data_IF_439574205544
#
_entry.id   IF_439574205544
#
_cell.length_a   1.000
_cell.length_b   1.000
_cell.length_c   1.000
_cell.angle_alpha   90.00
_cell.angle_beta   90.00
_cell.angle_gamma   90.00
#
_symmetry.space_group_name_H-M   'P 1'
#
loop_
_entity.id
_entity.type
_entity.pdbx_description
1 polymer ?
#
# COMPACT_ATOMS: atom_id res chain seq x y z
N UNK A 1 -12.78 -10.43 -18.38
CA UNK A 1 -11.42 -9.99 -18.74
C UNK A 1 -11.77 -8.49 -17.37
N UNK A 2 -10.76 -7.83 -16.96
CA UNK A 2 -11.14 -6.62 -16.13
C UNK A 2 -9.83 -5.71 -17.06
N UNK A 3 -10.12 -4.30 -17.22
CA UNK A 3 -9.43 -3.47 -17.53
C UNK A 3 -9.09 -2.70 -16.05
N UNK A 4 -7.76 -2.52 -15.94
CA UNK A 4 -7.18 -1.46 -14.71
C UNK A 4 -6.65 -0.73 -15.17
N UNK A 5 -7.10 1.04 -14.65
CA UNK A 5 -6.48 1.69 -15.11
C UNK A 5 -6.21 2.67 -14.13
N UNK A 6 -4.62 2.86 -14.60
CA UNK A 6 -3.66 3.22 -13.57
C UNK A 6 -2.82 4.06 -14.75
N UNK A 7 -1.65 4.28 -13.57
CA UNK A 7 -0.81 5.12 -14.36
C UNK A 7 0.58 4.03 -15.26
N UNK A 8 0.42 2.94 -14.98
CA UNK A 8 1.11 1.66 -15.84
C UNK A 8 0.67 1.68 -17.17
N UNK A 9 1.45 0.92 -18.17
CA UNK A 9 0.91 0.23 -19.10
C UNK A 9 1.49 -0.89 -19.36
N UNK A 10 0.56 -1.89 -20.75
CA UNK A 10 0.55 -2.87 -20.59
C UNK A 10 1.96 -4.26 -20.23
N UNK A 11 2.86 -3.20 -20.52
CA UNK A 11 3.86 -3.70 -20.49
C UNK A 11 5.09 -3.42 -19.71
N UNK A 12 4.29 -2.23 -18.22
CA UNK A 12 5.41 -2.36 -17.43
C UNK A 12 5.73 -3.10 -16.66
N UNK A 13 7.06 -2.73 -16.18
CA UNK A 13 7.96 -3.63 -15.82
C UNK A 13 8.03 -3.22 -13.76
N UNK A 14 8.13 -4.66 -13.32
CA UNK A 14 8.82 -4.08 -11.80
C UNK A 14 9.65 -2.63 -10.93
N UNK A 15 10.68 -2.69 -12.09
CA UNK A 15 11.29 -1.75 -11.77
C UNK A 15 11.00 -0.33 -12.14
N UNK A 16 9.64 -0.30 -12.49
CA UNK A 16 9.15 1.16 -13.20
C UNK A 16 7.81 1.19 -11.77
N UNK A 17 8.01 0.39 -10.82
CA UNK A 17 6.99 0.67 -9.48
C UNK A 17 7.80 1.88 -8.70
N UNK A 18 7.74 3.20 -8.43
CA UNK A 18 7.83 4.10 -7.90
C UNK A 18 7.02 4.57 -6.87
N UNK A 19 5.57 4.57 -6.85
CA UNK A 19 4.37 4.92 -6.03
C UNK A 19 3.86 3.90 -5.87
N UNK A 20 2.91 4.14 -4.87
CA UNK A 20 1.96 3.12 -4.38
C UNK A 20 0.91 3.02 -5.29
N UNK A 21 0.01 3.76 -6.41
CA UNK A 21 -0.74 2.91 -7.07
C UNK A 21 0.08 2.69 -8.26
N UNK A 22 1.26 2.40 -8.83
CA UNK A 22 1.94 1.47 -9.49
C UNK A 22 1.76 0.20 -9.01
N UNK A 23 2.26 -0.21 -7.49
CA UNK A 23 2.27 -1.38 -7.04
C UNK A 23 0.97 -1.71 -6.94
N UNK A 24 0.36 -1.31 -6.48
CA UNK A 24 -1.36 -1.81 -6.55
C UNK A 24 -1.53 -2.33 -7.86
N UNK A 25 -2.06 -1.74 -8.98
CA UNK A 25 -2.19 -1.64 -10.45
C UNK A 25 -1.83 -3.08 -10.76
N UNK A 26 -0.19 -3.19 -10.57
CA UNK A 26 0.68 -4.34 -10.76
C UNK A 26 0.27 -5.45 -10.02
N UNK A 27 0.54 -5.07 -8.58
CA UNK A 27 0.12 -6.88 -7.92
C UNK A 27 -1.17 -7.53 -8.12
N UNK A 28 -2.14 -6.70 -8.27
CA UNK A 28 -3.83 -6.70 -8.46
C UNK A 28 -3.99 -7.21 -9.71
N UNK A 29 -2.98 -6.85 -10.86
CA UNK A 29 -3.19 -7.89 -12.69
C UNK A 29 -2.37 -8.82 -12.39
N UNK A 30 -1.85 -8.98 -11.44
CA UNK A 30 -1.00 -10.43 -11.63
C UNK A 30 -1.60 -11.42 -10.66
N UNK A 31 -2.30 -10.65 -9.71
CA UNK A 31 -3.23 -11.42 -8.64
C UNK A 31 -4.38 -12.18 -9.22
N UNK A 32 -4.38 -11.14 -10.39
CA UNK A 32 -5.75 -11.46 -11.10
C UNK A 32 -5.30 -12.70 -11.87
N UNK A 33 -4.22 -12.87 -12.74
CA UNK A 33 -3.81 -13.88 -13.00
C UNK A 33 -3.77 -15.21 -12.79
N UNK A 34 -3.27 -15.02 -11.42
CA UNK A 34 -2.91 -15.96 -10.85
C UNK A 34 -4.23 -16.97 -10.21
N UNK A 35 -5.08 -15.76 -10.38
CA UNK A 35 -6.35 -16.67 -10.05
C UNK A 35 -7.40 -17.19 -10.95
N UNK A 36 -6.85 -17.15 -12.33
CA UNK A 36 -7.72 -17.21 -13.60
C UNK A 36 -8.62 -16.22 -14.23
N UNK A 37 -8.36 -15.13 -13.52
CA UNK A 37 -9.01 -13.87 -14.30
C UNK A 37 -8.37 -13.02 -15.08
N UNK A 38 -8.30 -13.07 -16.63
CA UNK A 38 -7.92 -12.27 -17.64
C UNK A 38 -7.56 -10.34 -16.97
N UNK A 39 -6.70 -10.09 -16.90
CA UNK A 39 -6.57 -8.49 -16.78
C UNK A 39 -6.12 -7.51 -17.48
N UNK A 40 -6.21 -6.36 -17.77
CA UNK A 40 -5.51 -5.50 -18.65
C UNK A 40 -5.04 -4.26 -18.05
N UNK A 41 -3.75 -3.79 -17.79
CA UNK A 41 -3.01 -2.31 -17.25
C UNK A 41 -3.01 -1.49 -18.69
N UNK A 42 -3.81 -0.24 -18.50
CA UNK A 42 -4.24 0.92 -18.94
C UNK A 42 -3.72 2.10 -18.64
N UNK A 43 -3.09 2.85 -19.37
CA UNK A 43 -2.36 3.92 -18.78
C UNK A 43 -3.81 4.77 -18.96
N UNK A 44 -3.75 5.65 -17.59
CA UNK A 44 -5.02 6.90 -17.82
C UNK A 44 -4.78 8.07 -18.71
N UNK A 45 -3.21 8.63 -18.88
CA UNK A 45 -3.41 9.39 -20.09
C UNK A 45 -3.43 9.24 -22.14
N UNK A 46 -3.67 7.46 -22.21
CA UNK A 46 -4.30 6.87 -23.05
C UNK A 46 -5.69 7.65 -23.13
N UNK A 47 -6.47 7.26 -22.25
CA UNK A 47 -7.77 7.47 -21.95
C UNK A 47 -8.38 9.08 -22.11
N UNK A 48 -7.40 10.03 -22.62
CA UNK A 48 -8.20 10.95 -23.07
C UNK A 48 -7.45 10.84 -24.49
N UNK A 49 -7.10 10.64 -25.49
CA UNK A 49 -6.88 10.18 -26.47
C UNK A 49 -8.03 9.23 -27.23
N UNK A 50 -8.04 8.04 -26.57
CA UNK A 50 -7.99 6.94 -27.04
C UNK A 50 -9.04 6.40 -26.36
N UNK A 51 -10.23 5.35 -27.07
CA UNK A 51 -11.20 4.61 -26.22
C UNK A 51 -10.45 2.91 -25.53
N UNK A 52 -10.88 3.03 -24.50
CA UNK A 52 -10.36 1.69 -23.51
C UNK A 52 -10.91 0.58 -24.24
N UNK A 53 -10.38 -0.51 -24.57
CA UNK A 53 -10.56 -1.57 -25.05
C UNK A 53 -11.92 -2.27 -24.59
N UNK A 54 -12.63 -2.93 -24.83
CA UNK A 54 -13.81 -3.37 -24.52
C UNK A 54 -13.30 -4.89 -23.04
N UNK A 55 -14.31 -4.21 -21.79
CA UNK A 55 -13.82 -5.35 -20.94
C UNK A 55 -15.40 -6.04 -20.22
N UNK A 56 -15.15 -6.74 -19.27
CA UNK A 56 -16.19 -7.25 -18.35
C UNK A 56 -16.18 -5.95 -17.50
N UNK A 57 -15.21 -5.82 -16.42
CA UNK A 57 -15.15 -4.81 -15.82
C UNK A 57 -14.07 -4.11 -15.90
N UNK A 58 -14.26 -2.66 -15.12
CA UNK A 58 -13.28 -1.91 -15.04
C UNK A 58 -13.20 -1.48 -13.86
N UNK A 59 -11.80 -1.09 -13.64
CA UNK A 59 -11.37 -1.25 -12.16
C UNK A 59 -10.27 0.35 -12.30
N UNK A 60 -10.80 1.26 -11.03
CA UNK A 60 -10.18 2.61 -11.42
C UNK A 60 -9.17 2.36 -9.79
N UNK A 61 -7.69 2.51 -10.44
CA UNK A 61 -6.56 3.08 -9.61
C UNK A 61 -5.86 4.47 -9.77
N UNK A 62 -5.81 5.40 -10.81
CA UNK A 62 -5.66 6.16 -11.24
C UNK A 62 -5.91 7.35 -10.36
N UNK A 63 -5.09 8.55 -9.40
CA UNK A 63 -5.65 9.23 -9.23
C UNK A 63 -5.84 10.78 -10.61
N UNK A 64 -5.48 10.02 -11.41
CA UNK A 64 -5.76 11.61 -12.61
C UNK A 64 -6.99 10.74 -13.40
N UNK A 65 -7.10 9.26 -13.50
CA UNK A 65 -8.95 8.79 -13.67
C UNK A 65 -9.43 8.75 -13.03
N UNK A 66 -9.72 8.90 -11.27
CA UNK A 66 -10.63 9.50 -10.62
C UNK A 66 -10.84 11.16 -10.82
N UNK A 67 -10.11 11.83 -10.83
CA UNK A 67 -10.26 13.11 -11.22
C UNK A 67 -11.21 13.78 -12.54
N UNK A 68 -10.63 12.90 -13.76
CA UNK A 68 -11.24 13.16 -14.87
C UNK A 68 -12.86 12.47 -14.61
N UNK A 69 -13.09 11.24 -13.76
CA UNK A 69 -14.45 10.37 -13.38
C UNK A 69 -15.02 11.61 -12.86
N UNK A 70 -14.73 12.15 -11.74
CA UNK A 70 -15.57 13.21 -11.28
C UNK A 70 -16.01 14.65 -12.37
N UNK A 71 -14.45 15.41 -12.99
CA UNK A 71 -14.75 16.30 -13.83
C UNK A 71 -15.26 16.13 -14.64
N UNK A 72 -15.51 15.41 -15.46
CA UNK A 72 -15.71 15.34 -16.75
C UNK A 72 -16.84 14.10 -16.98
N UNK A 73 -18.01 14.23 -16.85
CA UNK A 73 -19.31 13.40 -17.14
C UNK A 73 -19.00 12.31 -18.38
N UNK A 74 -18.63 13.08 -19.93
CA UNK A 74 -18.16 12.36 -20.79
C UNK A 74 -17.59 11.39 -20.37
N UNK A 75 -16.59 11.37 -19.80
CA UNK A 75 -15.63 10.44 -19.28
C UNK A 75 -15.43 9.30 -18.97
N UNK A 76 -16.37 9.64 -18.10
CA UNK A 76 -16.81 7.95 -16.95
C UNK A 76 -18.62 7.53 -18.22
N UNK A 77 -19.19 8.56 -18.81
CA UNK A 77 -19.61 8.17 -19.66
C UNK A 77 -19.02 6.62 -20.65
N UNK A 78 -17.86 7.56 -21.39
CA UNK A 78 -17.03 6.41 -21.76
C UNK A 78 -16.44 5.64 -21.65
N UNK A 79 -15.78 5.32 -20.01
CA UNK A 79 -15.87 4.22 -19.64
C UNK A 79 -16.90 3.16 -19.22
N UNK A 80 -18.05 3.50 -18.94
CA UNK A 80 -19.29 2.75 -19.17
C UNK A 80 -19.61 1.89 -19.82
N UNK A 81 -19.50 3.04 -21.33
CA UNK A 81 -19.98 2.36 -22.66
C UNK A 81 -18.63 1.06 -23.00
N UNK A 82 -17.65 1.11 -22.51
CA UNK A 82 -16.72 0.15 -22.96
C UNK A 82 -16.58 -1.12 -21.79
N UNK A 83 -17.35 -1.01 -20.66
CA UNK A 83 -17.45 -2.20 -19.25
C UNK A 83 -18.74 -2.28 -19.82
N UNK A 84 -18.73 -3.99 -19.89
CA UNK A 84 -20.09 -4.93 -20.16
C UNK A 84 -20.66 -4.34 -18.75
N UNK A 85 -20.10 -4.58 -17.76
CA UNK A 85 -20.75 -4.51 -16.59
C UNK A 85 -20.51 -3.80 -15.37
N UNK A 86 -19.17 -3.85 -14.81
CA UNK A 86 -19.27 -2.98 -13.15
C UNK A 86 -18.04 -2.26 -13.79
N UNK A 87 -18.08 -0.63 -13.33
CA UNK A 87 -17.10 0.26 -13.05
C UNK A 87 -17.02 0.33 -11.60
N UNK A 88 -15.42 -0.15 -10.91
CA UNK A 88 -15.24 0.05 -9.96
C UNK A 88 -14.02 1.16 -9.25
N UNK A 89 -14.03 1.13 -8.02
CA UNK A 89 -12.71 2.27 -7.59
C UNK A 89 -12.13 1.78 -6.49
N UNK A 90 -10.78 1.62 -6.62
CA UNK A 90 -9.91 0.95 -5.61
C UNK A 90 -9.24 2.49 -5.08
N UNK A 91 -9.55 2.65 -3.38
CA UNK A 91 -9.02 3.90 -3.12
C UNK A 91 -8.00 3.20 -1.09
N UNK A 92 -7.58 4.20 -0.78
CA UNK A 92 -6.80 3.62 0.46
C UNK A 92 -7.75 3.93 1.55
N UNK A 93 -9.17 4.77 1.64
CA UNK A 93 -9.88 5.08 2.99
C UNK A 93 -11.05 5.35 2.21
N UNK A 94 -12.55 5.76 2.73
CA UNK A 94 -13.27 5.49 2.46
C UNK A 94 -14.33 7.16 2.58
N UNK A 95 -13.53 7.77 1.46
CA UNK A 95 -13.44 9.37 1.40
C UNK A 95 -14.99 10.25 0.91
N UNK A 96 -15.97 8.84 0.79
CA UNK A 96 -17.40 9.76 0.56
C UNK A 96 -17.57 10.47 -0.64
N UNK A 97 -18.76 10.59 -1.00
CA UNK A 97 -19.30 11.12 -2.40
C UNK A 97 -18.69 10.23 -3.80
N UNK A 98 -17.96 9.37 -3.42
CA UNK A 98 -17.50 8.46 -4.60
C UNK A 98 -18.60 7.53 -5.51
N UNK A 99 -19.58 7.57 -4.63
CA UNK A 99 -20.59 6.12 -4.60
C UNK A 99 -21.85 6.62 -5.72
N UNK A 100 -21.67 7.72 -6.15
CA UNK A 100 -22.34 8.08 -6.99
C UNK A 100 -21.88 7.71 -8.75
N UNK A 101 -20.39 8.05 -8.82
CA UNK A 101 -19.66 7.22 -9.87
C UNK A 101 -19.60 5.83 -10.08
N UNK A 102 -19.51 5.29 -9.32
CA UNK A 102 -19.10 4.12 -9.40
C UNK A 102 -19.61 2.89 -8.44
N UNK A 103 -20.03 1.35 -9.34
CA UNK A 103 -20.85 0.32 -9.16
C UNK A 103 -20.26 -0.03 -7.33
N UNK A 104 -19.56 -0.45 -7.69
CA UNK A 104 -18.01 -0.78 -6.01
C UNK A 104 -16.90 0.48 -6.41
N UNK A 105 -17.08 0.29 -4.58
CA UNK A 105 -15.69 1.58 -3.84
C UNK A 105 -14.72 0.39 -3.19
N UNK A 106 -13.80 -0.08 -3.79
CA UNK A 106 -12.89 -1.06 -3.10
C UNK A 106 -12.23 -0.32 -1.92
N UNK A 107 -12.05 -0.41 -0.64
CA UNK A 107 -11.56 0.76 0.20
C UNK A 107 -10.15 -0.62 0.78
N UNK A 108 -8.81 0.04 0.85
CA UNK A 108 -8.03 -0.86 1.93
C UNK A 108 -8.28 -0.81 3.50
N UNK A 109 -8.80 -0.19 4.09
CA UNK A 109 -9.15 0.22 5.40
C UNK A 109 -10.71 -0.19 5.77
N UNK A 110 -11.48 -1.21 6.18
CA UNK A 110 -12.87 -1.34 6.21
C UNK A 110 -13.24 0.06 6.29
N UNK A 111 -14.25 0.00 5.27
CA UNK A 111 -15.24 1.48 5.39
C UNK A 111 -16.12 1.86 6.65
N UNK A 112 -15.64 2.75 7.30
CA UNK A 112 -16.72 3.35 7.90
C UNK A 112 -18.29 3.64 8.46
N UNK A 113 -18.59 4.16 6.81
CA UNK A 113 -19.75 4.08 5.91
C UNK A 113 -20.74 3.13 5.58
N UNK A 114 -21.52 2.61 5.92
CA UNK A 114 -22.37 1.69 6.01
C UNK A 114 -23.13 1.33 4.74
N UNK A 115 -22.73 2.29 3.47
CA UNK A 115 -22.87 2.13 2.10
C UNK A 115 -22.44 1.18 1.76
N UNK A 116 -23.23 -0.30 1.03
CA UNK A 116 -22.92 -1.22 0.43
C UNK A 116 -21.95 -1.58 -0.38
N UNK A 117 -21.89 -0.17 -1.20
CA UNK A 117 -20.84 0.07 -1.84
C UNK A 117 -19.59 0.30 -1.81
N UNK A 118 -19.26 0.68 -0.72
CA UNK A 118 -17.72 0.93 -0.30
C UNK A 118 -17.42 -0.54 0.30
N UNK A 119 -16.54 -1.07 0.28
CA UNK A 119 -16.42 -2.91 0.42
C UNK A 119 -14.74 -2.74 1.08
N UNK A 120 -14.54 -3.44 1.91
CA UNK A 120 -12.92 -3.75 2.54
C UNK A 120 -12.85 -5.05 1.20
N UNK A 121 -11.24 -4.60 0.57
CA UNK A 121 -10.86 -4.99 0.04
C UNK A 121 -9.21 -5.61 0.61
N UNK A 122 -8.30 -4.48 1.19
CA UNK A 122 -7.22 -4.67 2.14
C UNK A 122 -6.16 -4.42 0.82
N UNK A 123 -4.94 -4.55 2.04
CA UNK A 123 -3.63 -4.59 1.42
C UNK A 123 -3.43 -6.13 0.54
N UNK A 124 -2.13 -5.81 0.26
CA UNK A 124 -1.30 -7.36 -0.25
C UNK A 124 -0.14 -6.89 -0.14
N UNK A 125 0.96 -8.11 0.44
CA UNK A 125 2.36 -8.45 -0.06
C UNK A 125 2.32 -8.98 -1.04
N UNK A 126 3.40 -9.59 -1.86
CA UNK A 126 3.63 -10.84 -2.37
C UNK A 126 4.76 -11.66 -1.93
N UNK A 127 4.73 -12.47 -1.48
CA UNK A 127 6.16 -13.19 -0.84
C UNK A 127 7.18 -13.59 -1.29
N UNK A 128 6.94 -13.81 -2.90
CA UNK A 128 7.79 -13.97 -3.95
C UNK A 128 9.14 -12.85 -3.62
N UNK A 129 8.59 -11.67 -3.32
CA UNK A 129 9.64 -10.25 -3.51
C UNK A 129 9.70 -9.93 -1.93
N UNK A 130 8.71 -10.13 -0.87
CA UNK A 130 8.93 -9.53 0.29
C UNK A 130 9.04 -10.99 1.03
N UNK A 131 10.40 -11.10 1.66
CA UNK A 131 10.68 -12.22 2.14
C UNK A 131 12.14 -12.19 3.12
N UNK A 132 12.00 -12.62 4.71
CA UNK A 132 13.19 -12.72 5.44
C UNK A 132 14.22 -12.85 4.99
N UNK A 133 15.42 -11.90 5.15
CA UNK A 133 16.66 -12.39 4.83
C UNK A 133 17.81 -12.08 5.61
N UNK A 134 17.44 -10.92 6.59
CA UNK A 134 17.77 -10.49 8.19
C UNK A 134 19.41 -10.71 8.43
N UNK A 135 20.25 -10.79 7.75
CA UNK A 135 21.77 -11.48 7.84
C UNK A 135 22.49 -10.11 8.64
N UNK A 136 21.89 -9.21 9.16
CA UNK A 136 22.94 -8.03 9.54
C UNK A 136 21.25 -7.50 10.76
N UNK A 137 21.43 -6.80 12.25
CA UNK A 137 20.87 -6.45 12.56
C UNK A 137 20.58 -4.67 12.26
N UNK A 138 19.46 -4.47 11.26
CA UNK A 138 18.84 -3.42 10.87
C UNK A 138 17.70 -2.91 11.29
N UNK A 139 17.50 -1.31 10.66
CA UNK A 139 16.01 -0.97 11.18
C UNK A 139 15.47 0.17 9.88
N UNK A 140 14.53 -0.38 9.73
CA UNK A 140 13.64 0.52 8.59
C UNK A 140 13.14 1.72 9.21
N UNK A 141 13.54 2.70 8.66
CA UNK A 141 13.19 4.27 9.26
C UNK A 141 12.08 4.88 8.41
N UNK A 142 10.57 4.20 8.40
CA UNK A 142 9.94 5.30 7.45
C UNK A 142 10.28 6.76 6.93
N UNK A 143 10.78 7.39 6.71
CA UNK A 143 10.84 9.31 6.66
C UNK A 143 9.67 9.52 5.53
N UNK A 144 9.01 8.69 4.59
CA UNK A 144 8.38 9.18 3.98
C UNK A 144 7.34 10.91 4.28
N UNK A 145 6.83 11.20 5.22
CA UNK A 145 5.80 11.66 5.98
C UNK A 145 6.17 12.71 6.96
N UNK A 146 7.95 12.72 6.98
CA UNK A 146 8.27 13.55 8.31
C UNK A 146 7.69 15.05 8.18
N UNK A 147 8.19 15.94 6.87
CA UNK A 147 7.49 17.35 7.00
C UNK A 147 6.64 17.44 7.51
N UNK A 148 4.92 16.37 6.70
CA UNK A 148 3.60 16.59 7.15
C UNK A 148 3.73 16.94 8.14
N UNK A 149 4.33 16.50 9.69
CA UNK A 149 4.13 16.77 10.79
C UNK A 149 4.72 17.20 12.06
N UNK A 150 5.56 18.11 11.36
CA UNK A 150 6.65 19.00 11.53
C UNK A 150 5.42 20.05 12.81
N UNK A 151 6.10 19.76 13.84
CA UNK A 151 5.57 20.90 14.68
C UNK A 151 4.72 19.96 15.83
N UNK A 152 4.55 18.53 14.90
CA UNK A 152 3.01 18.17 15.74
C UNK A 152 3.92 16.74 16.52
N UNK A 153 4.94 16.07 15.64
CA UNK A 153 5.69 14.79 16.08
C UNK A 153 7.00 14.82 16.35
N UNK A 154 7.43 16.31 15.96
CA UNK A 154 8.67 16.50 16.27
C UNK A 154 9.55 15.66 17.37
N UNK A 155 9.45 15.58 18.61
CA UNK A 155 9.57 15.15 19.91
C UNK A 155 9.92 13.35 19.15
N UNK A 156 8.96 12.37 18.53
CA UNK A 156 9.02 11.30 18.26
C UNK A 156 10.23 10.90 17.45
N UNK A 157 10.77 12.38 16.29
CA UNK A 157 11.58 12.22 15.48
C UNK A 157 13.32 12.09 16.17
N UNK A 158 12.84 13.14 16.90
CA UNK A 158 14.21 13.17 17.92
C UNK A 158 14.82 12.56 18.50
N UNK A 159 13.60 11.32 19.09
CA UNK A 159 13.76 10.12 19.59
C UNK A 159 14.62 9.27 18.93
N UNK A 160 13.80 8.67 17.50
CA UNK A 160 14.61 8.56 16.94
C UNK A 160 15.98 8.38 16.83
N UNK A 161 16.06 9.71 16.28
CA UNK A 161 17.50 10.25 15.70
C UNK A 161 18.51 10.52 16.92
N UNK A 162 18.19 10.66 17.78
CA UNK A 162 19.34 10.13 19.49
C UNK A 162 19.26 9.09 19.38
N UNK A 163 18.70 7.69 19.25
CA UNK A 163 18.65 6.67 19.48
C UNK A 163 19.04 5.94 18.91
N UNK A 164 18.60 5.76 17.78
CA UNK A 164 19.43 4.56 16.82
C UNK A 164 21.04 4.42 16.53
N UNK A 165 21.38 6.16 16.77
CA UNK A 165 23.09 5.63 16.42
C UNK A 165 23.36 5.27 17.64
N UNK A 166 22.62 5.17 19.18
CA UNK A 166 23.43 4.48 19.93
C UNK A 166 23.11 3.28 20.48
N UNK A 167 22.52 2.24 19.22
CA UNK A 167 22.15 1.16 19.45
C UNK A 167 22.93 0.02 18.54
N UNK A 168 24.35 0.49 17.96
CA UNK A 168 24.92 -0.43 16.68
C UNK A 168 23.88 -1.01 15.96
N UNK A 169 22.75 -0.19 15.55
CA UNK A 169 22.05 -1.26 14.06
C UNK A 169 22.63 0.01 13.37
N UNK A 170 22.10 -0.88 11.80
CA UNK A 170 22.33 -0.26 10.82
C UNK A 170 21.14 0.20 10.42
N UNK A 171 21.08 1.69 10.22
CA UNK A 171 19.25 2.64 10.15
C UNK A 171 19.31 2.37 8.74
N UNK A 172 18.11 1.66 8.01
CA UNK A 172 17.95 2.58 6.47
C UNK A 172 17.02 4.01 6.70
N UNK A 173 16.99 4.29 6.05
CA UNK A 173 15.92 6.13 6.20
C UNK A 173 15.74 6.30 4.34
N UNK A 174 14.74 5.96 4.10
CA UNK A 174 14.24 6.74 2.95
C UNK A 174 14.00 8.42 2.80
N UNK A 175 15.07 9.44 2.78
CA UNK A 175 14.59 10.49 2.92
C UNK A 175 13.37 10.97 2.50
N UNK A 176 12.29 12.18 2.67
CA UNK A 176 11.34 12.12 2.44
C UNK A 176 10.84 12.32 0.87
N UNK A 177 9.67 11.82 0.12
CA UNK A 177 9.85 11.94 -1.33
C UNK A 177 9.05 13.18 -1.31
N UNK A 178 8.79 14.40 -0.80
CA UNK A 178 7.93 15.50 -1.04
C UNK A 178 8.93 16.60 -1.58
N UNK A 179 10.49 16.26 -1.30
CA UNK A 179 11.91 17.59 -2.22
C UNK A 179 12.30 16.94 -2.83
N UNK A 180 11.89 16.76 -3.99
CA UNK A 180 12.90 16.97 -5.52
C UNK A 180 14.15 15.26 -5.04
N UNK A 181 13.72 14.40 -4.50
CA UNK A 181 14.52 13.47 -4.20
C UNK A 181 14.07 12.17 -5.53
N UNK A 182 14.88 11.60 -5.88
CA UNK A 182 14.70 10.52 -6.64
C UNK A 182 14.20 9.43 -5.80
N UNK A 183 13.11 8.93 -6.33
CA UNK A 183 11.80 7.72 -6.06
C UNK A 183 12.83 6.47 -6.08
N UNK A 184 12.94 5.99 -4.82
CA UNK A 184 13.26 4.77 -4.98
C UNK A 184 12.52 3.70 -5.33
N UNK A 185 12.92 2.77 -6.35
CA UNK A 185 12.12 1.87 -7.36
C UNK A 185 11.80 0.81 -5.92
N UNK A 186 10.82 0.59 -6.29
CA UNK A 186 9.81 -0.81 -5.56
C UNK A 186 10.75 -2.02 -5.22
N UNK A 187 11.68 -2.33 -6.31
CA UNK A 187 12.64 -3.57 -5.98
C UNK A 187 13.34 -2.81 -4.82
N UNK A 188 13.71 -1.83 -5.43
CA UNK A 188 14.87 -1.46 -4.29
C UNK A 188 14.99 -1.41 -2.64
N UNK A 189 13.71 -0.54 -2.40
CA UNK A 189 13.01 -0.58 -1.57
C UNK A 189 12.45 -2.10 -0.46
N UNK A 190 12.21 -2.97 -1.34
CA UNK A 190 12.11 -4.44 -0.77
C UNK A 190 13.37 -4.87 -0.68
N UNK A 191 14.62 -4.72 -1.36
CA UNK A 191 15.62 -5.39 -1.11
C UNK A 191 16.44 -4.71 0.48
N UNK A 192 15.85 -3.23 0.91
CA UNK A 192 16.49 -3.17 1.98
C UNK A 192 15.48 -3.64 2.79
N UNK A 193 13.67 -3.46 3.22
CA UNK A 193 13.11 -4.60 4.16
C UNK A 193 13.48 -5.61 4.17
N UNK A 194 13.85 -6.05 3.38
CA UNK A 194 13.95 -8.13 3.80
C UNK A 194 15.40 -7.80 4.55
N UNK A 195 16.14 -7.26 4.94
CA UNK A 195 17.39 -6.92 5.86
C UNK A 195 17.11 -6.52 7.15
N UNK A 196 15.58 -5.21 7.23
CA UNK A 196 15.43 -5.25 8.58
C UNK A 196 14.90 -6.23 9.28
N UNK A 197 15.42 -5.82 10.52
CA UNK A 197 14.51 -6.77 11.68
C UNK A 197 13.27 -6.03 12.46
N UNK A 198 13.68 -4.47 12.05
CA UNK A 198 12.55 -3.21 12.83
C UNK A 198 12.13 -2.63 11.95
N UNK A 199 10.75 -2.52 11.50
CA UNK A 199 10.79 -0.99 10.91
C UNK A 199 9.84 -0.30 11.97
N UNK A 200 10.27 1.16 11.88
CA UNK A 200 10.53 2.11 13.22
C UNK A 200 9.00 3.11 12.42
N UNK A 201 8.13 3.00 13.06
CA UNK A 201 7.24 4.04 12.09
C UNK A 201 7.07 5.49 12.70
N UNK A 202 6.58 6.24 11.44
CA UNK A 202 7.02 7.94 11.51
C UNK A 202 5.53 8.51 11.18
N UNK A 203 4.46 8.09 10.40
CA UNK A 203 3.25 8.38 9.93
C UNK A 203 2.25 8.06 10.58
N UNK A 204 1.69 9.20 10.89
CA UNK A 204 -0.10 8.64 10.80
C UNK A 204 -0.83 8.14 9.83
N UNK A 205 -1.29 7.22 10.26
CA UNK A 205 -1.78 6.24 9.28
C UNK A 205 -2.56 5.28 9.48
N UNK A 206 -3.25 4.58 8.79
CA UNK A 206 -3.93 3.62 8.80
C UNK A 206 -2.97 2.67 8.20
N UNK A 207 -2.69 1.04 8.28
CA UNK A 207 -1.28 0.31 8.07
C UNK A 207 -1.25 0.74 6.44
N UNK A 208 0.04 1.37 6.37
CA UNK A 208 0.02 1.41 4.73
C UNK A 208 1.23 0.23 4.06
N UNK A 209 0.71 0.48 3.16
CA UNK A 209 1.05 -0.79 2.24
C UNK A 209 2.25 -1.24 2.90
N UNK A 210 3.58 -0.49 2.63
CA UNK A 210 5.08 -0.88 3.11
C UNK A 210 5.57 -1.44 4.85
N UNK A 211 4.11 -1.11 5.72
CA UNK A 211 4.05 -1.62 6.49
C UNK A 211 4.18 -3.09 6.41
N UNK A 212 2.76 -3.50 5.98
CA UNK A 212 2.53 -5.24 5.50
C UNK A 212 3.66 -5.30 4.39
N UNK A 213 4.05 -4.85 3.46
CA UNK A 213 5.59 -5.29 2.88
C UNK A 213 6.68 -5.95 3.90
N UNK A 214 7.06 -4.71 4.68
CA UNK A 214 8.00 -4.69 5.96
C UNK A 214 7.95 -6.06 7.28
N UNK A 215 6.46 -6.18 7.39
CA UNK A 215 6.21 -7.39 8.27
C UNK A 215 5.89 -8.96 7.20
N UNK A 216 6.23 -8.71 6.09
CA UNK A 216 5.71 -9.42 4.94
C UNK A 216 7.57 -10.17 4.83
N UNK A 217 8.78 -9.15 4.86
CA UNK A 217 10.15 -9.53 5.10
C UNK A 217 10.13 -9.76 6.16
N UNK A 218 9.37 -9.90 7.57
CA UNK A 218 9.77 -10.63 8.88
C UNK A 218 10.24 -9.28 9.41
N UNK A 219 9.98 -7.82 9.37
CA UNK A 219 10.11 -7.24 10.11
C UNK A 219 9.21 -6.74 11.59
N UNK A 220 9.79 -6.29 12.47
CA UNK A 220 9.11 -6.22 13.67
C UNK A 220 8.42 -4.86 13.32
N UNK A 221 6.89 -4.27 13.67
CA UNK A 221 6.77 -3.02 13.74
C UNK A 221 6.84 -2.58 14.88
N UNK A 222 7.60 -1.10 15.02
CA UNK A 222 8.05 -0.21 16.40
C UNK A 222 7.27 0.72 15.93
N UNK A 223 6.16 0.96 16.85
CA UNK A 223 5.22 2.29 16.61
C UNK A 223 4.75 3.15 17.88
N UNK A 224 4.98 3.99 17.76
CA UNK A 224 4.78 5.11 18.58
C UNK A 224 3.59 5.50 19.23
N UNK A 225 3.18 5.00 20.15
CA UNK A 225 1.38 5.20 20.69
C UNK A 225 1.03 6.36 20.31
N UNK A 226 0.98 7.72 20.19
CA UNK A 226 0.59 8.32 19.13
C UNK A 226 -0.07 7.96 17.70
N UNK A 227 1.06 7.21 17.07
CA UNK A 227 0.28 7.00 15.96
C UNK A 227 0.03 5.35 15.49
N UNK A 228 -0.30 4.76 16.63
CA UNK A 228 -0.80 3.73 17.20
C UNK A 228 -2.38 3.43 16.50
N UNK A 229 -3.28 2.51 15.29
CA UNK A 229 -4.34 2.53 14.98
C UNK A 229 -4.65 0.66 15.02
N UNK A 230 -5.30 0.43 16.34
CA UNK A 230 -5.61 -0.86 16.18
C UNK A 230 -6.40 -1.30 14.98
N UNK A 231 -7.47 -0.83 14.49
CA UNK A 231 -8.50 -1.15 13.26
C UNK A 231 -6.99 -1.35 12.03
N UNK A 232 -5.95 -1.16 12.16
CA UNK A 232 -6.09 -1.59 11.05
C UNK A 232 -4.34 -2.23 11.27
N UNK A 233 -3.82 -1.76 12.51
CA UNK A 233 -2.28 -2.39 12.94
C UNK A 233 -2.16 -4.17 13.56
N UNK A 234 -3.54 -4.13 14.40
CA UNK A 234 -3.74 -5.08 14.75
C UNK A 234 -3.34 -6.78 14.15
N UNK A 235 -3.69 -6.45 13.15
CA UNK A 235 -3.15 -7.66 12.63
C UNK A 235 -1.91 -7.96 12.16
N UNK A 236 -0.63 -7.11 12.51
CA UNK A 236 0.39 -7.28 12.06
C UNK A 236 1.31 -7.30 13.49
N UNK A 237 2.14 -7.77 13.72
CA UNK A 237 3.04 -8.55 14.62
C UNK A 237 3.82 -6.77 14.77
N UNK A 238 3.73 -6.26 16.09
CA UNK A 238 3.80 -4.56 16.25
C UNK A 238 4.30 -4.73 18.19
N UNK A 239 4.73 -3.70 18.22
CA UNK A 239 5.09 -3.68 19.69
C UNK A 239 4.88 -1.75 19.89
N UNK A 240 4.42 -1.49 20.92
CA UNK A 240 4.26 -0.02 20.93
C UNK A 240 4.90 0.82 22.29
N UNK A 241 5.87 1.81 21.73
CA UNK A 241 6.44 2.46 22.47
C UNK A 241 5.87 4.06 22.75
N UNK A 242 6.35 4.37 24.24
CA UNK A 242 5.88 6.10 24.27
C UNK A 242 7.15 6.54 24.92
N UNK A 243 8.52 5.97 25.87
CA UNK A 243 9.54 6.64 25.64
C UNK A 243 10.35 6.37 24.90
N UNK A 244 11.74 6.85 24.96
CA UNK A 244 13.05 6.40 24.67
C UNK A 244 13.17 4.99 24.80
N UNK A 245 13.37 4.96 26.55
CA UNK A 245 13.50 3.73 27.39
C UNK A 245 12.55 2.37 26.27
N UNK A 246 11.30 2.28 26.29
CA UNK A 246 10.65 1.77 25.97
C UNK A 246 11.12 1.39 24.25
N UNK A 247 11.52 2.90 23.47
CA UNK A 247 11.79 2.41 22.21
C UNK A 247 13.48 1.29 21.97
N UNK A 248 13.97 1.73 23.14
CA UNK A 248 15.31 0.89 23.07
C UNK A 248 15.35 -0.64 23.47
N UNK A 249 14.26 -0.99 24.64
CA UNK A 249 13.43 -2.08 24.51
C UNK A 249 12.94 -2.85 24.04
N UNK A 250 12.13 -2.16 22.84
CA UNK A 250 11.36 -2.75 21.41
C UNK A 250 12.73 -3.11 20.63
N UNK A 251 13.15 -2.29 20.55
CA UNK A 251 14.99 -1.86 19.77
C UNK A 251 15.93 -3.35 19.81
N UNK A 252 16.03 -4.23 21.14
CA UNK A 252 16.63 -4.82 21.91
C UNK A 252 16.12 -6.37 21.51
N UNK A 253 15.10 -6.69 21.84
CA UNK A 253 14.04 -7.74 21.08
C UNK A 253 14.71 -8.49 20.61
N UNK A 254 14.97 -10.08 21.22
CA UNK A 254 15.01 -10.78 19.08
C UNK A 254 13.55 -10.74 18.97
N UNK A 255 13.95 -10.79 17.56
CA UNK A 255 12.52 -11.24 16.78
C UNK A 255 12.63 -12.70 16.26
N UNK A 256 11.42 -13.34 15.89
CA UNK A 256 11.29 -14.19 14.73
C UNK A 256 11.17 -13.80 13.30
N UNK A 257 11.55 -13.43 12.09
CA UNK A 257 11.43 -12.92 11.87
C UNK A 257 10.44 -13.72 10.21
N UNK A 258 10.93 -15.21 10.91
CA UNK A 258 9.70 -16.47 9.81
C UNK A 258 8.70 -16.38 10.33
N UNK A 259 8.22 -16.62 11.62
CA UNK A 259 7.10 -16.19 12.34
C UNK A 259 5.93 -14.59 12.03
N UNK A 260 6.51 -13.82 12.14
CA UNK A 260 6.50 -12.06 11.33
C UNK A 260 5.88 -12.31 10.28
N UNK A 261 6.24 -13.13 9.22
CA UNK A 261 6.61 -13.30 7.69
C UNK A 261 5.22 -14.05 7.84
N UNK A 262 5.58 -14.78 8.09
CA UNK A 262 4.02 -16.09 8.39
C UNK A 262 2.74 -15.09 8.78
N UNK A 263 2.57 -14.45 10.15
CA UNK A 263 1.41 -13.71 10.53
C UNK A 263 1.38 -12.85 9.64
N UNK A 264 1.84 -12.06 8.53
CA UNK A 264 1.55 -11.09 7.73
C UNK A 264 1.32 -11.61 6.61
N UNK A 265 1.68 -12.78 5.85
CA UNK A 265 1.22 -13.38 4.69
C UNK A 265 -0.86 -13.43 4.36
N UNK A 266 -1.01 -13.30 5.44
CA UNK A 266 -2.57 -13.28 5.44
C UNK A 266 -2.84 -12.16 4.67
N UNK A 267 -2.31 -11.04 4.61
CA UNK A 267 -2.27 -9.60 3.47
C UNK A 267 -1.66 -9.96 2.27
N UNK A 268 -1.94 -10.89 1.53
CA UNK A 268 -1.55 -11.42 0.39
C UNK A 268 -2.83 -10.46 -0.91
N UNK A 269 -1.69 -10.33 -2.20
CA UNK A 269 -2.41 -9.67 -3.60
C UNK A 269 -3.41 -10.87 -3.76
N UNK A 270 -3.19 -11.71 -3.92
CA UNK A 270 -4.16 -12.93 -4.14
C UNK A 270 -5.82 -13.21 -3.51
N UNK A 271 -5.32 -12.76 -2.19
CA UNK A 271 -7.23 -12.26 -1.55
C UNK A 271 -7.19 -11.23 -1.42
N UNK A 272 -7.00 -10.11 -1.92
CA UNK A 272 -7.15 -8.60 -2.44
C UNK A 272 -7.92 -9.32 -3.64
N UNK A 273 -7.29 -9.42 -4.35
CA UNK A 273 -7.75 -10.08 -6.32
C UNK A 273 -9.17 -10.77 -5.73
N UNK A 274 -9.42 -11.52 -4.84
CA UNK A 274 -10.43 -12.44 -4.99
C UNK A 274 -11.60 -11.92 -4.13
N UNK A 275 -11.24 -11.26 -2.91
CA UNK A 275 -12.74 -10.03 -2.53
C UNK A 275 -13.32 -9.21 -3.42
N UNK A 276 -12.06 -8.71 -4.09
CA UNK A 276 -12.96 -7.84 -5.36
C UNK A 276 -13.24 -9.12 -6.24
N UNK A 277 -13.29 -10.19 -7.10
CA UNK A 277 -13.81 -10.68 -7.84
C UNK A 277 -15.41 -11.34 -7.16
N UNK A 278 -14.73 -11.68 -5.87
CA UNK A 278 -16.28 -12.24 -5.07
C UNK A 278 -17.29 -10.67 -5.33
N UNK A 279 -17.07 -9.63 -4.92
CA UNK A 279 -17.91 -8.51 -5.12
C UNK A 279 -18.20 -7.53 -6.71
N UNK A 280 -17.63 -7.65 -7.78
CA UNK A 280 -17.95 -7.87 -8.75
C UNK A 280 -18.55 -9.07 -9.74
N UNK A 281 -18.81 -9.91 -9.59
CA UNK A 281 -19.09 -11.01 -10.10
C UNK A 281 -20.32 -11.72 -9.67
N UNK A 282 -21.07 -10.47 -8.34
CA UNK A 282 -22.23 -11.34 -8.26
C UNK A 282 -23.38 -9.85 -8.95
#
# INVERSE_FOLDING_TARGET
>A
MINIISNLNENAKLEELYNFNHVVAWFLHDAFKKIGVESRLINDYYLLSHNPPKSTHTLIISAAAMSYTRSKPSYLKKIRNYSKEKVALYLDADFSGWDKYFDYIFTVVKPRTQNPKYVYAGWGADPTYCFPEQNEKAVFLDALMWGKYSGTLDHIYEIYDKTLPTLGLKAYSVLPTYHNYRRIPWVEMQKILRKCHYYCCTQVGESGLIRIEAATCGALLVVPKPMYRPRTMASLEHIIWETKEDLIAALKLETNPKEISEKAKKHSWNLVAQRIINRISR
#
